data_IF_004679881464
#
_entry.id   IF_004679881464
#
_cell.length_a   1.000
_cell.length_b   1.000
_cell.length_c   1.000
_cell.angle_alpha   90.00
_cell.angle_beta   90.00
_cell.angle_gamma   90.00
#
_symmetry.space_group_name_H-M   'P 1'
#
loop_
_entity.id
_entity.type
_entity.pdbx_description
1 polymer ?
#
# COMPACT_ATOMS: atom_id res chain seq x y z
N UNK A 1 -59.05 -20.11 -4.19
CA UNK A 1 -59.02 -19.05 -3.39
C UNK A 1 -58.77 -19.74 -2.43
N UNK A 2 -57.71 -19.46 -1.69
CA UNK A 2 -56.32 -18.34 -1.90
C UNK A 2 -55.30 -18.69 -0.72
N UNK A 3 -53.98 -18.98 -1.89
CA UNK A 3 -52.88 -19.52 -1.07
C UNK A 3 -52.38 -17.87 -0.90
N UNK A 4 -51.94 -18.18 0.68
CA UNK A 4 -51.64 -16.58 1.50
C UNK A 4 -50.12 -16.72 1.02
N UNK A 5 -49.81 -15.55 0.29
CA UNK A 5 -48.02 -15.25 0.07
C UNK A 5 -47.71 -14.66 0.72
N UNK A 6 -47.28 -15.23 2.02
CA UNK A 6 -45.99 -14.81 2.75
C UNK A 6 -44.67 -13.76 1.58
N UNK A 7 -44.71 -12.03 1.93
CA UNK A 7 -43.47 -11.78 1.16
C UNK A 7 -42.43 -11.88 1.91
N UNK A 8 -41.31 -12.55 0.94
CA UNK A 8 -40.04 -12.56 1.43
C UNK A 8 -39.31 -11.47 1.54
N UNK A 9 -39.32 -11.16 2.73
CA UNK A 9 -38.37 -9.92 3.38
C UNK A 9 -37.07 -10.28 3.45
N UNK A 10 -36.63 -10.87 2.30
CA UNK A 10 -35.22 -10.62 1.74
C UNK A 10 -34.10 -9.07 2.27
N UNK A 11 -33.97 -8.72 3.81
CA UNK A 11 -33.40 -7.65 4.19
C UNK A 11 -32.29 -8.33 4.91
N UNK A 12 -31.18 -8.22 2.98
CA UNK A 12 -29.74 -9.01 3.48
C UNK A 12 -29.08 -7.63 4.49
N UNK A 13 -28.55 -7.82 5.69
CA UNK A 13 -28.37 -7.27 6.65
C UNK A 13 -26.74 -7.65 6.62
N UNK A 14 -26.46 -6.66 5.84
CA UNK A 14 -25.00 -6.43 5.79
C UNK A 14 -24.47 -5.98 7.10
N UNK A 15 -24.29 -6.84 7.94
CA UNK A 15 -23.43 -6.81 9.17
C UNK A 15 -22.64 -5.74 9.54
N UNK A 16 -23.33 -4.89 9.83
CA UNK A 16 -22.12 -3.38 10.18
C UNK A 16 -21.01 -3.94 10.79
N UNK A 17 -19.86 -4.25 10.13
CA UNK A 17 -18.79 -4.86 10.43
C UNK A 17 -18.40 -3.65 11.61
N UNK A 18 -17.40 -3.86 13.15
CA UNK A 18 -17.83 -3.35 13.98
C UNK A 18 -16.58 -1.96 13.94
N UNK A 19 -16.67 -1.06 13.93
CA UNK A 19 -15.53 0.17 13.69
C UNK A 19 -14.41 -0.35 14.01
N UNK A 20 -13.14 -0.51 13.51
CA UNK A 20 -12.56 -0.65 14.31
C UNK A 20 -11.44 0.38 15.00
N UNK A 21 -11.22 -0.06 16.29
CA UNK A 21 -10.46 0.87 17.67
C UNK A 21 -9.64 1.30 17.22
N UNK A 22 -9.25 2.23 17.99
CA UNK A 22 -7.84 3.06 17.48
C UNK A 22 -6.84 2.43 17.69
N UNK A 23 -6.74 1.25 18.38
CA UNK A 23 -4.95 0.43 18.27
C UNK A 23 -5.32 -0.45 16.83
N UNK A 24 -6.45 -0.85 16.30
CA UNK A 24 -6.36 -1.55 14.72
C UNK A 24 -6.09 -0.49 14.06
N UNK A 25 -6.64 0.22 14.64
CA UNK A 25 -6.32 1.95 13.13
C UNK A 25 -5.01 2.01 13.11
N UNK A 26 -4.54 2.19 13.93
CA UNK A 26 -2.64 2.39 14.48
C UNK A 26 -1.88 1.39 13.91
N UNK A 27 -2.45 0.03 14.27
CA UNK A 27 -2.04 -1.01 13.89
C UNK A 27 -1.76 -1.14 12.39
N UNK A 28 -3.00 -1.14 11.47
CA UNK A 28 -2.92 -0.80 10.16
C UNK A 28 -2.33 0.73 9.59
N UNK A 29 -2.20 1.48 10.39
CA UNK A 29 -1.57 2.59 9.69
C UNK A 29 0.39 2.46 10.09
N UNK A 30 0.62 1.35 11.01
CA UNK A 30 2.26 1.12 11.09
C UNK A 30 3.25 0.66 10.26
N UNK A 31 2.64 0.34 9.11
CA UNK A 31 3.70 0.10 8.10
C UNK A 31 3.93 1.51 7.51
N UNK A 32 3.17 2.64 7.71
CA UNK A 32 3.36 3.91 7.04
C UNK A 32 4.27 4.59 7.75
N UNK A 33 4.06 4.75 9.11
CA UNK A 33 4.37 5.13 10.46
C UNK A 33 5.70 4.75 10.60
N UNK A 34 6.36 3.58 10.09
CA UNK A 34 7.75 2.73 10.37
C UNK A 34 8.66 3.47 8.53
N UNK A 35 7.64 4.28 8.07
CA UNK A 35 9.09 4.71 7.16
C UNK A 35 9.58 5.26 7.04
N UNK A 36 11.06 5.70 6.66
CA UNK A 36 11.85 5.88 7.20
C UNK A 36 13.39 5.40 6.59
N UNK A 37 14.79 5.95 7.58
CA UNK A 37 16.15 5.68 7.02
C UNK A 37 16.40 3.79 6.71
N UNK A 38 15.44 3.32 7.74
CA UNK A 38 15.84 1.78 7.69
C UNK A 38 14.82 0.93 6.90
N UNK A 39 13.74 1.87 6.32
CA UNK A 39 12.27 0.86 6.08
C UNK A 39 11.81 2.23 5.00
N UNK A 40 13.00 2.12 3.88
CA UNK A 40 12.38 3.14 2.90
C UNK A 40 10.89 3.23 2.10
N UNK A 41 10.24 2.11 1.94
CA UNK A 41 9.54 1.87 1.31
C UNK A 41 7.88 1.50 2.35
N UNK A 42 6.95 1.64 2.19
CA UNK A 42 5.31 1.14 2.79
C UNK A 42 4.46 1.90 2.26
N UNK A 43 3.44 0.44 2.07
CA UNK A 43 2.21 1.24 1.35
C UNK A 43 0.75 0.67 2.14
N UNK A 44 -0.08 1.05 1.65
CA UNK A 44 -1.63 0.81 2.55
C UNK A 44 -2.77 0.26 0.87
N UNK A 45 -3.39 -0.49 0.89
CA UNK A 45 -4.71 -0.29 -0.07
C UNK A 45 -5.02 0.65 -0.08
N UNK A 46 -5.82 1.10 -1.18
CA UNK A 46 -6.83 2.45 -0.95
C UNK A 46 -7.77 1.94 -0.33
N UNK A 47 -8.52 0.76 -0.18
CA UNK A 47 -9.83 0.36 0.93
C UNK A 47 -9.35 0.45 2.05
N UNK A 48 -7.97 -0.43 2.48
CA UNK A 48 -7.64 -0.33 3.95
C UNK A 48 -7.98 1.01 4.18
N UNK A 49 -6.88 1.90 3.70
CA UNK A 49 -7.44 3.51 4.11
C UNK A 49 -8.80 4.01 4.15
N UNK A 50 -9.70 3.78 3.80
CA UNK A 50 -10.70 3.97 3.52
C UNK A 50 -12.49 3.43 3.86
N UNK A 51 -12.24 2.33 4.62
CA UNK A 51 -12.87 1.27 4.92
C UNK A 51 -12.79 0.86 6.07
N UNK A 52 -11.26 1.27 6.86
CA UNK A 52 -10.58 0.30 7.90
C UNK A 52 -10.27 1.80 8.71
N UNK A 53 -9.16 2.24 8.40
CA UNK A 53 -8.55 3.20 9.15
C UNK A 53 -9.27 4.67 8.91
N UNK A 54 -10.49 4.36 8.60
CA UNK A 54 -11.67 5.97 7.81
C UNK A 54 -10.41 7.05 7.68
N UNK A 55 -10.10 6.84 7.06
CA UNK A 55 -8.99 8.57 6.71
C UNK A 55 -9.01 8.48 5.13
N UNK A 56 -8.96 9.58 4.39
CA UNK A 56 -8.62 9.78 3.10
C UNK A 56 -7.22 9.63 2.50
N UNK A 57 -7.11 8.70 1.20
CA UNK A 57 -5.80 8.43 0.61
C UNK A 57 -5.29 10.11 1.01
N UNK A 58 -5.67 11.03 0.57
CA UNK A 58 -5.29 12.42 0.38
C UNK A 58 -4.45 13.01 2.58
N UNK A 59 -5.52 12.81 3.12
CA UNK A 59 -5.06 13.19 4.48
C UNK A 59 -4.05 12.19 4.92
N UNK A 60 -3.73 10.80 4.81
CA UNK A 60 -2.93 10.01 5.06
C UNK A 60 -1.54 10.61 4.13
N UNK A 61 -1.30 10.85 3.11
CA UNK A 61 -0.90 10.98 2.10
C UNK A 61 0.02 12.82 2.41
N UNK A 62 -0.86 13.47 3.23
CA UNK A 62 -0.69 15.38 3.65
C UNK A 62 0.34 14.89 4.82
N UNK A 63 0.12 13.90 6.09
CA UNK A 63 0.61 13.68 7.39
C UNK A 63 2.01 12.81 6.87
N UNK A 64 2.15 12.38 5.58
CA UNK A 64 3.17 11.66 5.39
C UNK A 64 4.61 12.64 4.78
N UNK A 65 4.16 13.50 4.22
CA UNK A 65 4.53 14.49 3.31
C UNK A 65 4.67 15.72 4.92
N UNK A 66 4.07 16.22 5.57
CA UNK A 66 4.55 17.15 6.72
C UNK A 66 5.72 16.50 7.04
N UNK A 67 5.87 15.12 7.33
CA UNK A 67 7.28 14.09 8.20
C UNK A 67 8.39 14.05 7.01
N UNK A 68 8.42 14.89 5.60
CA UNK A 68 9.54 14.83 4.42
C UNK A 68 9.22 13.70 3.86
N UNK A 69 8.41 12.54 4.09
CA UNK A 69 8.24 11.84 2.89
C UNK A 69 7.49 11.98 1.71
N UNK A 70 8.07 11.16 0.77
CA UNK A 70 7.29 11.33 -0.33
C UNK A 70 6.21 10.26 -0.45
N UNK A 71 5.14 10.55 -1.12
CA UNK A 71 4.04 9.98 -1.53
C UNK A 71 3.78 9.77 -3.03
N UNK A 72 3.12 8.28 -3.15
CA UNK A 72 2.74 7.96 -4.58
C UNK A 72 1.48 7.30 -4.36
N UNK A 73 0.29 7.57 -5.43
CA UNK A 73 -1.18 6.98 -5.19
C UNK A 73 -0.86 6.35 -6.50
N UNK A 74 -1.52 5.16 -6.58
CA UNK A 74 -1.97 4.21 -7.81
C UNK A 74 -3.44 3.77 -8.03
N UNK A 75 -3.91 4.09 -9.10
CA UNK A 75 -5.33 3.38 -8.92
C UNK A 75 -5.38 2.08 -9.69
N UNK A 76 -6.79 1.16 -9.58
CA UNK A 76 -6.50 -0.03 -9.66
C UNK A 76 -6.63 -0.95 -11.15
N UNK A 77 -5.65 0.41 -12.01
CA UNK A 77 -5.77 0.06 -13.39
C UNK A 77 -4.20 0.30 -13.86
N UNK A 78 -3.40 0.82 -12.60
CA UNK A 78 -2.06 1.11 -12.48
C UNK A 78 -1.25 0.05 -11.67
N UNK A 79 -1.99 -0.43 -10.43
CA UNK A 79 -1.22 -1.19 -9.05
C UNK A 79 -2.04 -2.17 -9.47
N UNK A 80 -1.52 -3.73 -9.01
CA UNK A 80 -1.64 -4.90 -8.96
C UNK A 80 -2.82 -5.21 -8.08
N UNK A 81 -3.04 -4.07 -6.77
CA UNK A 81 -3.83 -4.54 -5.82
C UNK A 81 -5.50 -3.97 -6.28
N UNK A 82 -6.17 -4.73 -6.03
CA UNK A 82 -7.52 -4.07 -6.85
C UNK A 82 -8.29 -2.90 -6.27
N UNK A 83 -8.19 -2.35 -5.06
CA UNK A 83 -8.34 -0.91 -5.00
C UNK A 83 -7.46 0.09 -4.98
N UNK A 84 -6.12 -0.23 -5.66
CA UNK A 84 -5.18 0.68 -5.65
C UNK A 84 -4.59 0.88 -4.88
N UNK A 85 -3.64 1.46 -4.53
CA UNK A 85 -2.30 1.54 -3.03
C UNK A 85 -2.38 3.13 -3.04
N UNK A 86 -1.71 3.30 -1.65
CA UNK A 86 -1.06 5.21 -1.54
C UNK A 86 0.19 4.33 -1.19
N UNK A 87 1.78 4.85 -1.11
CA UNK A 87 3.05 3.85 -1.24
C UNK A 87 3.48 5.32 -0.11
N UNK A 88 3.88 5.38 0.57
CA UNK A 88 4.53 6.21 1.36
C UNK A 88 6.60 5.89 1.58
N UNK A 89 7.03 6.80 1.08
CA UNK A 89 8.36 6.39 0.87
C UNK A 89 9.39 7.22 1.16
N UNK A 90 10.61 7.35 1.93
CA UNK A 90 11.74 8.04 2.45
C UNK A 90 12.62 8.15 0.80
N UNK A 91 12.37 9.20 0.17
CA UNK A 91 13.03 9.14 -1.02
C UNK A 91 14.68 9.30 -1.10
N UNK A 92 15.56 9.94 0.04
CA UNK A 92 16.87 9.65 -0.18
C UNK A 92 17.51 8.58 0.28
N UNK A 93 17.08 8.12 1.34
CA UNK A 93 17.44 6.40 2.01
C UNK A 93 17.00 5.35 0.61
N UNK A 94 15.81 5.60 -0.07
CA UNK A 94 15.64 4.93 -1.24
C UNK A 94 16.78 5.09 -2.20
N UNK A 95 17.37 6.27 -2.41
CA UNK A 95 17.97 6.68 -3.27
C UNK A 95 19.65 6.07 -3.46
N UNK A 96 19.64 6.41 -2.14
CA UNK A 96 20.90 5.65 -1.51
C UNK A 96 21.45 4.07 -1.91
N UNK A 97 20.15 3.17 -0.62
CA UNK A 97 19.86 2.29 -0.99
C UNK A 97 19.87 1.23 -2.82
N UNK A 98 19.22 2.07 -3.95
CA UNK A 98 19.17 1.98 -4.78
C UNK A 98 20.35 2.30 -5.38
N UNK A 99 21.50 3.11 -5.05
CA UNK A 99 22.93 3.18 -5.56
C UNK A 99 23.92 2.46 -5.05
N UNK A 100 23.94 2.08 -3.88
CA UNK A 100 24.62 1.30 -2.95
C UNK A 100 24.00 -0.68 -3.66
N UNK A 101 23.81 -0.67 -4.16
CA UNK A 101 23.08 -1.59 -4.62
C UNK A 101 22.75 -1.56 -6.71
N UNK A 102 23.34 -0.72 -7.14
CA UNK A 102 22.84 -0.57 -8.70
C UNK A 102 22.96 -1.73 -9.33
N UNK A 103 23.88 -2.45 -9.16
CA UNK A 103 24.15 -3.49 -10.17
C UNK A 103 23.23 -4.85 -10.37
N UNK A 104 22.69 -5.20 -9.06
CA UNK A 104 21.83 -6.29 -8.74
C UNK A 104 20.35 -5.63 -9.06
N UNK A 105 20.25 -4.79 -8.91
CA UNK A 105 18.71 -3.46 -9.59
C UNK A 105 18.69 -3.86 -10.74
N UNK A 106 20.04 -3.29 -11.30
CA UNK A 106 19.62 -3.13 -13.09
C UNK A 106 19.84 -4.12 -13.53
N UNK A 107 20.61 -5.35 -13.50
CA UNK A 107 20.25 -6.86 -13.43
C UNK A 107 19.29 -7.40 -13.59
N UNK A 108 18.51 -6.99 -12.32
CA UNK A 108 17.23 -7.13 -12.11
C UNK A 108 15.83 -6.18 -12.94
N UNK A 109 16.47 -5.39 -13.75
CA UNK A 109 15.69 -5.03 -14.80
C UNK A 109 15.14 -3.98 -13.92
N UNK A 110 15.30 -3.20 -12.62
CA UNK A 110 14.57 -2.21 -12.11
C UNK A 110 14.98 -0.86 -12.11
N UNK A 111 13.78 -0.03 -11.81
CA UNK A 111 14.95 1.61 -12.07
C UNK A 111 15.68 2.39 -10.94
N UNK A 112 16.44 2.50 -11.24
CA UNK A 112 17.65 3.33 -9.66
C UNK A 112 17.07 4.72 -9.66
N UNK A 113 16.06 4.68 -10.11
CA UNK A 113 15.79 6.08 -9.34
C UNK A 113 14.34 5.80 -8.42
N UNK A 114 14.10 6.39 -7.42
CA UNK A 114 13.18 6.18 -6.35
C UNK A 114 11.74 6.25 -7.09
N UNK A 115 11.71 7.12 -7.54
CA UNK A 115 9.82 7.87 -8.11
C UNK A 115 9.78 6.53 -8.77
N UNK A 116 10.31 6.23 -10.11
CA UNK A 116 10.18 5.46 -10.78
C UNK A 116 10.38 4.04 -10.58
N UNK A 117 10.98 3.76 -9.95
CA UNK A 117 11.23 2.31 -8.93
C UNK A 117 9.93 1.82 -7.93
N UNK A 118 9.24 2.89 -7.05
CA UNK A 118 7.89 3.09 -6.40
C UNK A 118 6.75 2.67 -7.48
N UNK A 119 6.84 3.22 -8.58
CA UNK A 119 5.40 3.31 -9.57
C UNK A 119 5.84 1.64 -10.24
N UNK A 120 7.30 1.11 -10.67
CA UNK A 120 7.39 0.41 -11.32
C UNK A 120 6.86 -0.97 -10.22
N UNK A 121 6.95 -1.31 -9.46
CA UNK A 121 6.72 -2.04 -8.15
C UNK A 121 5.71 -2.12 -7.61
N UNK A 122 5.21 -0.90 -7.74
CA UNK A 122 3.46 -0.90 -7.33
C UNK A 122 2.61 -1.73 -8.92
N UNK A 123 3.15 -1.72 -9.82
CA UNK A 123 2.47 -2.09 -11.42
C UNK A 123 3.06 -3.86 -11.64
N UNK A 124 3.85 -4.13 -11.66
CA UNK A 124 4.42 -5.43 -11.50
C UNK A 124 4.47 -6.07 -10.73
N UNK A 125 4.45 -7.66 -11.01
CA UNK A 125 4.02 -8.76 -9.47
C UNK A 125 5.66 -9.37 -9.92
N UNK A 126 6.43 -9.34 -8.64
CA UNK A 126 7.29 -10.38 -8.69
C UNK A 126 7.30 -11.79 -7.85
N UNK A 127 7.43 -12.76 -9.01
CA UNK A 127 7.31 -13.98 -7.80
C UNK A 127 8.70 -13.81 -6.64
N UNK A 128 8.40 -15.10 -5.76
CA UNK A 128 9.71 -15.22 -4.71
C UNK A 128 10.87 -15.48 -5.16
N UNK A 129 10.85 -16.63 -6.35
CA UNK A 129 11.74 -16.93 -6.54
C UNK A 129 12.47 -15.67 -8.27
N UNK A 130 11.99 -14.44 -8.04
CA UNK A 130 12.73 -13.36 -9.00
C UNK A 130 13.76 -12.94 -8.14
N UNK A 131 14.77 -12.33 -9.35
CA UNK A 131 16.35 -11.87 -8.75
C UNK A 131 15.51 -10.44 -7.72
N UNK A 132 14.58 -9.44 -8.21
CA UNK A 132 14.55 -8.72 -7.54
C UNK A 132 13.45 -8.94 -6.35
N UNK A 133 12.67 -9.96 -5.77
CA UNK A 133 11.93 -10.48 -4.42
C UNK A 133 13.41 -9.35 -3.19
N UNK A 134 14.59 -10.33 -3.48
CA UNK A 134 15.17 -10.00 -2.32
C UNK A 134 15.64 -8.66 -1.73
N UNK A 135 15.49 -7.76 -3.24
CA UNK A 135 15.90 -6.44 -3.25
C UNK A 135 14.66 -5.70 -3.15
N UNK A 136 13.33 -6.10 -2.81
CA UNK A 136 12.15 -5.54 -2.76
C UNK A 136 11.99 -5.22 -1.56
N UNK A 137 11.99 -6.94 -0.72
CA UNK A 137 12.18 -6.80 1.08
C UNK A 137 13.31 -6.09 1.33
N UNK A 138 13.99 -5.92 0.61
CA UNK A 138 14.80 -4.58 1.63
C UNK A 138 14.65 -3.60 1.90
N UNK A 139 13.70 -2.64 0.66
CA UNK A 139 13.12 -1.24 0.91
C UNK A 139 11.95 -1.46 1.77
N UNK A 140 11.25 -2.57 1.88
CA UNK A 140 10.12 -2.76 2.64
C UNK A 140 10.51 -3.13 4.67
N UNK A 141 11.90 -3.21 4.63
CA UNK A 141 12.57 -3.51 5.98
C UNK A 141 11.77 -4.82 6.52
N UNK A 142 11.99 -6.05 5.63
CA UNK A 142 12.27 -7.52 5.36
C UNK A 142 13.40 -7.93 5.08
#
# INVERSE_FOLDING_TARGET
>A
MELASQPNEGRLLMARRPEPSEDERQTLLRSLTEVGPSKPVGYLPLYTIKDFVQLTPEAVAAAATARGLATAQFGPKVCRIKSGALYVYHREALANLLQARAEPISAAGLPLDPDRFVAYIAAVWFGEDHPAHPIIATVFGD
#
